data_IF_033559184189
#
_entry.id   IF_033559184189
#
_cell.length_a   1.000
_cell.length_b   1.000
_cell.length_c   1.000
_cell.angle_alpha   90.00
_cell.angle_beta   90.00
_cell.angle_gamma   90.00
#
_symmetry.space_group_name_H-M   'P 1'
#
loop_
_entity.id
_entity.type
_entity.pdbx_description
1 polymer ?
#
# COMPACT_ATOMS: atom_id res chain seq x y z
N UNK A 1 35.59 33.56 -24.51
CA UNK A 1 35.28 32.76 -25.78
C UNK A 1 34.46 31.68 -25.65
N UNK A 2 34.05 31.06 -24.75
CA UNK A 2 33.54 29.67 -24.14
C UNK A 2 31.55 29.53 -24.18
N UNK A 3 30.97 30.97 -24.70
CA UNK A 3 29.64 30.87 -24.51
C UNK A 3 29.13 31.15 -25.87
N UNK A 4 29.91 31.24 -26.92
CA UNK A 4 29.07 30.73 -28.26
C UNK A 4 28.11 29.93 -28.89
N UNK A 5 28.99 28.33 -28.27
CA UNK A 5 27.96 27.09 -28.07
C UNK A 5 26.82 26.45 -27.75
N UNK A 6 26.57 27.44 -26.53
CA UNK A 6 25.50 27.22 -26.43
C UNK A 6 23.73 27.96 -26.58
N UNK A 7 24.23 28.36 -27.33
CA UNK A 7 22.94 29.52 -28.36
C UNK A 7 22.39 28.96 -29.87
N UNK A 8 23.22 27.67 -29.94
CA UNK A 8 22.56 27.01 -31.34
C UNK A 8 20.92 26.53 -30.40
N UNK A 9 20.04 26.77 -30.91
CA UNK A 9 18.91 26.15 -30.26
C UNK A 9 18.13 25.26 -31.13
N UNK A 10 19.03 24.33 -31.96
CA UNK A 10 18.52 23.55 -32.80
C UNK A 10 16.99 22.97 -32.63
N UNK A 11 16.46 23.20 -32.78
CA UNK A 11 14.79 22.03 -32.58
C UNK A 11 14.82 21.06 -31.97
N UNK A 12 15.27 20.27 -33.02
CA UNK A 12 15.73 19.12 -33.05
C UNK A 12 16.29 18.28 -32.14
N UNK A 13 17.89 18.93 -31.51
CA UNK A 13 18.26 18.52 -30.54
C UNK A 13 17.96 19.00 -28.81
N UNK A 14 17.24 19.84 -29.14
CA UNK A 14 16.32 20.00 -27.34
C UNK A 14 15.25 18.92 -27.44
N UNK A 15 14.53 18.39 -28.55
CA UNK A 15 13.43 17.45 -28.21
C UNK A 15 14.07 16.38 -28.37
N UNK A 16 15.78 15.74 -28.69
CA UNK A 16 15.91 14.38 -28.39
C UNK A 16 16.55 14.56 -27.31
N UNK A 17 17.10 15.55 -26.32
CA UNK A 17 17.55 15.59 -24.88
C UNK A 17 16.26 15.71 -23.50
N UNK A 18 14.96 15.99 -24.26
CA UNK A 18 13.90 15.92 -23.46
C UNK A 18 13.49 14.52 -23.54
N UNK A 19 13.54 13.53 -24.99
CA UNK A 19 13.25 12.40 -24.75
C UNK A 19 13.84 11.81 -24.06
N UNK A 20 15.62 11.87 -24.37
CA UNK A 20 16.33 11.27 -23.68
C UNK A 20 16.03 11.16 -22.15
N UNK A 21 15.57 12.37 -21.60
CA UNK A 21 15.24 12.48 -20.19
C UNK A 21 14.18 11.71 -19.92
N UNK A 22 13.01 11.67 -20.47
CA UNK A 22 12.03 10.84 -20.39
C UNK A 22 12.28 9.12 -20.40
N UNK A 23 12.96 8.51 -21.42
CA UNK A 23 13.34 7.25 -21.32
C UNK A 23 14.24 6.96 -19.98
N UNK A 24 15.48 7.94 -19.58
CA UNK A 24 15.93 7.58 -18.54
C UNK A 24 15.18 7.45 -17.28
N UNK A 25 13.82 8.41 -17.45
CA UNK A 25 12.75 8.12 -15.93
C UNK A 25 12.21 6.80 -15.88
N UNK A 26 11.87 6.34 -17.30
CA UNK A 26 11.36 5.16 -17.55
C UNK A 26 11.83 3.71 -17.05
N UNK A 27 13.34 4.14 -17.59
CA UNK A 27 14.15 3.30 -17.04
C UNK A 27 14.63 2.97 -15.81
N UNK A 28 14.59 3.90 -14.95
CA UNK A 28 14.38 4.24 -13.45
C UNK A 28 13.04 3.65 -12.99
N UNK A 29 11.86 4.32 -13.41
CA UNK A 29 10.81 3.62 -12.92
C UNK A 29 10.56 2.14 -13.35
N UNK A 30 11.03 1.09 -14.28
CA UNK A 30 10.87 0.02 -14.48
C UNK A 30 12.23 -0.71 -13.71
N UNK A 31 13.70 -0.59 -13.71
CA UNK A 31 14.64 -0.98 -12.73
C UNK A 31 14.17 -0.88 -11.24
N UNK A 32 13.16 -0.03 -10.76
CA UNK A 32 13.11 0.08 -9.86
C UNK A 32 11.91 -0.94 -8.98
N UNK A 33 11.02 -0.93 -10.24
CA UNK A 33 9.51 -1.99 -10.06
C UNK A 33 10.41 -3.63 -10.43
N UNK A 34 11.34 -3.85 -10.84
CA UNK A 34 11.92 -4.75 -11.02
C UNK A 34 12.46 -5.40 -10.09
N UNK A 35 13.64 -4.26 -9.00
CA UNK A 35 14.08 -5.15 -7.82
C UNK A 35 12.54 -4.86 -6.81
N UNK A 36 11.77 -4.50 -7.20
CA UNK A 36 10.58 -4.78 -6.16
C UNK A 36 10.21 -6.27 -6.33
N UNK A 37 9.90 -6.31 -7.68
CA UNK A 37 9.07 -7.97 -7.94
C UNK A 37 10.15 -8.78 -7.50
N UNK A 38 11.50 -8.75 -7.45
CA UNK A 38 12.34 -9.81 -6.88
C UNK A 38 12.39 -9.80 -5.81
N UNK A 39 12.59 -8.72 -4.53
CA UNK A 39 12.46 -9.05 -3.18
C UNK A 39 10.86 -9.21 -2.66
N UNK A 40 10.31 -9.20 -3.62
CA UNK A 40 8.60 -9.21 -3.03
C UNK A 40 8.33 -10.47 -3.52
N UNK A 41 8.68 -11.34 -3.74
CA UNK A 41 8.40 -12.89 -4.31
C UNK A 41 7.23 -13.44 -3.67
N UNK A 42 6.83 -13.63 -2.24
CA UNK A 42 6.15 -13.96 -1.74
C UNK A 42 4.72 -13.18 -2.16
N UNK A 43 4.59 -11.81 -1.74
CA UNK A 43 3.58 -10.81 -2.33
C UNK A 43 3.56 -10.52 -3.12
N UNK A 44 3.60 -10.60 -4.38
CA UNK A 44 3.77 -9.84 -5.56
C UNK A 44 2.95 -8.00 -5.77
N UNK A 45 3.01 -7.48 -5.99
CA UNK A 45 2.47 -6.54 -5.85
C UNK A 45 1.56 -6.36 -6.74
N UNK A 46 0.47 -5.23 -7.02
CA UNK A 46 -0.92 -5.52 -7.88
C UNK A 46 -0.54 -4.88 -9.35
N UNK A 47 -0.63 -5.36 -10.12
CA UNK A 47 -0.55 -4.86 -11.42
C UNK A 47 -0.53 -3.16 -11.67
N UNK A 48 -1.44 -2.71 -11.31
CA UNK A 48 -2.19 -1.66 -11.01
C UNK A 48 -1.03 -0.77 -10.26
N UNK A 49 -0.59 -1.21 -9.18
CA UNK A 49 0.72 -0.39 -8.21
C UNK A 49 1.73 -0.33 -9.41
N UNK A 50 2.62 -1.39 -9.71
CA UNK A 50 3.72 -1.33 -10.46
C UNK A 50 3.16 -0.32 -11.67
N UNK A 51 2.83 -0.09 -12.61
CA UNK A 51 2.00 0.58 -13.67
C UNK A 51 2.63 2.46 -12.88
N UNK A 52 1.84 2.33 -11.44
CA UNK A 52 1.78 4.11 -10.85
C UNK A 52 2.74 4.03 -10.14
N UNK A 53 4.37 3.26 -10.32
CA UNK A 53 5.77 3.31 -9.82
C UNK A 53 5.91 3.97 -11.14
N UNK A 54 5.71 3.56 -12.17
CA UNK A 54 6.48 3.53 -13.53
C UNK A 54 5.69 5.07 -14.19
N UNK A 55 4.91 5.19 -14.04
CA UNK A 55 3.99 6.63 -14.41
C UNK A 55 4.13 7.89 -13.47
N UNK A 56 4.65 7.57 -12.20
CA UNK A 56 4.66 8.46 -11.49
C UNK A 56 6.25 8.90 -11.33
N UNK A 57 7.11 8.24 -12.19
CA UNK A 57 8.44 8.78 -12.05
C UNK A 57 8.52 9.58 -13.74
N UNK A 58 7.84 8.88 -14.32
CA UNK A 58 7.03 10.23 -15.66
C UNK A 58 7.02 10.98 -15.61
N UNK A 59 5.77 11.41 -14.81
CA UNK A 59 5.19 12.44 -14.19
C UNK A 59 5.97 13.43 -13.52
N UNK A 60 6.77 12.94 -12.52
CA UNK A 60 8.08 13.68 -12.30
C UNK A 60 9.16 13.96 -13.03
N UNK A 61 9.37 13.73 -14.24
CA UNK A 61 10.33 14.05 -15.01
C UNK A 61 9.18 14.78 -16.40
N UNK A 62 8.11 14.94 -16.37
CA UNK A 62 7.50 15.73 -17.51
C UNK A 62 7.09 17.12 -16.29
N UNK A 63 7.19 16.69 -14.98
CA UNK A 63 6.81 18.23 -14.24
C UNK A 63 7.45 18.91 -14.46
N UNK A 64 9.30 18.82 -14.56
CA UNK A 64 10.42 19.26 -14.67
C UNK A 64 10.64 20.17 -15.64
N UNK A 65 10.38 19.15 -16.74
CA UNK A 65 10.32 19.49 -18.01
C UNK A 65 9.61 20.86 -18.21
N UNK A 66 8.05 20.44 -18.05
CA UNK A 66 7.51 21.77 -17.96
C UNK A 66 7.58 23.22 -17.52
N UNK A 67 7.69 22.72 -15.53
CA UNK A 67 8.20 23.97 -15.11
C UNK A 67 9.74 24.64 -15.54
N UNK A 68 10.74 24.13 -16.12
CA UNK A 68 12.10 24.63 -16.75
C UNK A 68 12.68 25.18 -15.27
N UNK A 69 13.10 26.66 -15.73
CA UNK A 69 13.53 27.52 -14.39
C UNK A 69 12.70 28.33 -14.32
N UNK A 70 11.27 27.78 -14.56
CA UNK A 70 10.26 29.39 -13.81
C UNK A 70 9.72 28.90 -13.13
N UNK A 71 9.65 29.54 -11.62
CA UNK A 71 9.15 29.63 -10.21
C UNK A 71 7.64 30.10 -10.23
N UNK A 72 6.81 30.76 -11.56
CA UNK A 72 5.43 30.74 -11.60
C UNK A 72 4.86 29.78 -11.18
N UNK A 73 5.53 28.77 -12.67
CA UNK A 73 5.34 27.13 -12.98
C UNK A 73 5.49 26.38 -12.03
N UNK A 74 6.34 26.34 -11.35
CA UNK A 74 6.78 25.61 -9.94
C UNK A 74 5.44 25.72 -9.46
N UNK A 75 5.01 27.22 -8.73
CA UNK A 75 4.20 27.24 -7.93
C UNK A 75 2.50 26.86 -8.27
N UNK A 76 2.26 26.86 -9.29
CA UNK A 76 1.15 26.92 -10.13
C UNK A 76 0.88 25.22 -9.74
N UNK A 77 1.94 24.43 -10.78
CA UNK A 77 1.75 22.73 -10.04
C UNK A 77 1.81 22.56 -9.13
N UNK A 78 2.51 23.14 -8.50
CA UNK A 78 2.64 22.78 -6.73
C UNK A 78 1.24 22.84 -6.25
N UNK A 79 0.76 23.60 -6.50
CA UNK A 79 -0.88 24.44 -6.06
C UNK A 79 -1.89 23.81 -6.97
N UNK A 80 -1.56 23.03 -7.65
CA UNK A 80 -2.62 21.92 -8.48
C UNK A 80 -2.69 21.02 -7.41
N UNK A 81 -1.47 20.70 -7.34
CA UNK A 81 -1.02 19.10 -6.63
C UNK A 81 -1.29 18.86 -5.46
N UNK A 82 -1.50 19.94 -4.84
CA UNK A 82 -2.16 20.10 -3.33
C UNK A 82 -3.58 19.94 -3.01
N UNK A 83 -4.08 20.11 -4.25
CA UNK A 83 -5.60 19.71 -4.65
C UNK A 83 -6.18 18.41 -4.33
N UNK A 84 -4.54 17.58 -5.10
CA UNK A 84 -5.07 16.21 -5.01
C UNK A 84 -4.95 15.27 -3.64
N UNK A 85 -6.48 14.40 -3.28
CA UNK A 85 -6.74 14.41 -2.00
C UNK A 85 -6.87 12.62 -2.49
N UNK A 86 -5.94 11.82 -2.00
CA UNK A 86 -6.20 10.38 -2.34
C UNK A 86 -7.35 10.07 -1.01
N UNK A 87 -8.84 9.26 -1.91
CA UNK A 87 -10.07 9.14 -1.04
C UNK A 87 -9.59 7.57 -0.56
N UNK A 88 -8.78 6.81 -0.77
CA UNK A 88 -8.63 5.37 -0.98
C UNK A 88 -7.46 5.02 0.24
N UNK A 89 -7.81 4.51 1.31
CA UNK A 89 -6.71 3.90 2.19
C UNK A 89 -5.68 3.24 1.33
N UNK A 90 -3.96 3.47 1.26
CA UNK A 90 -2.97 3.15 0.77
C UNK A 90 -2.56 1.43 1.42
N UNK A 91 -2.58 0.54 1.18
CA UNK A 91 -2.63 -0.69 1.60
C UNK A 91 -1.63 -0.78 3.02
N UNK A 92 -0.40 -0.12 2.07
CA UNK A 92 0.84 0.22 2.99
C UNK A 92 1.82 1.16 2.94
N UNK A 93 1.95 1.58 3.93
CA UNK A 93 3.12 2.74 4.39
C UNK A 93 3.98 2.92 3.39
N UNK A 94 4.77 1.80 2.88
CA UNK A 94 5.95 1.87 2.04
C UNK A 94 5.81 2.08 1.14
N UNK A 95 4.90 1.62 0.70
CA UNK A 95 4.64 1.80 -1.00
C UNK A 95 4.35 3.12 -1.33
N UNK A 96 3.84 4.58 -0.61
CA UNK A 96 3.60 5.51 -0.91
C UNK A 96 4.91 6.40 -0.63
N UNK A 97 5.64 5.90 0.16
CA UNK A 97 7.52 6.27 0.43
C UNK A 97 8.11 5.89 -1.07
N UNK A 98 7.84 4.65 -1.41
CA UNK A 98 8.54 4.42 -2.57
C UNK A 98 8.36 5.35 -3.98
N UNK A 99 7.03 5.26 -3.78
CA UNK A 99 6.18 6.39 -4.69
C UNK A 99 6.60 8.09 -4.68
N UNK A 100 6.67 8.16 -3.97
CA UNK A 100 7.50 9.63 -3.55
C UNK A 100 8.73 9.61 -3.67
N UNK A 101 9.64 8.74 -3.21
CA UNK A 101 10.92 8.52 -4.04
C UNK A 101 11.29 8.29 -5.32
N UNK A 102 10.24 7.58 -6.51
CA UNK A 102 10.19 7.35 -7.58
C UNK A 102 9.96 8.42 -8.46
N UNK A 103 9.04 10.01 -8.13
CA UNK A 103 8.60 10.86 -8.33
C UNK A 103 10.25 12.01 -8.32
N UNK A 104 10.68 11.93 -7.05
CA UNK A 104 11.99 12.70 -6.64
C UNK A 104 13.04 12.45 -7.73
N UNK A 105 13.06 10.86 -8.21
CA UNK A 105 14.25 10.20 -9.05
C UNK A 105 13.87 10.68 -10.51
N UNK A 106 12.36 11.07 -10.72
CA UNK A 106 11.97 11.10 -12.16
C UNK A 106 11.98 12.54 -12.44
N UNK A 107 11.95 13.73 -11.24
CA UNK A 107 12.46 15.24 -11.38
C UNK A 107 14.01 15.45 -11.56
N UNK A 108 14.69 14.52 -10.89
CA UNK A 108 15.75 14.87 -11.19
C UNK A 108 16.52 14.24 -12.65
N UNK A 109 16.17 12.96 -12.94
CA UNK A 109 15.87 12.88 -14.57
C UNK A 109 15.57 13.78 -15.73
N UNK A 110 14.21 14.52 -15.18
CA UNK A 110 13.88 15.60 -16.33
C UNK A 110 14.51 17.19 -16.22
N UNK A 111 15.51 17.48 -14.85
CA UNK A 111 16.62 18.36 -14.86
C UNK A 111 17.57 17.69 -15.55
N UNK A 112 18.25 16.65 -16.23
CA UNK A 112 19.24 16.44 -16.82
C UNK A 112 20.34 15.57 -15.71
N UNK A 113 19.68 15.98 -14.70
CA UNK A 113 20.70 15.46 -13.53
C UNK A 113 20.57 13.85 -13.74
N UNK A 114 21.40 13.14 -14.91
CA UNK A 114 21.69 12.09 -14.78
C UNK A 114 22.41 11.77 -13.86
N UNK A 115 23.86 11.94 -13.44
CA UNK A 115 24.31 11.32 -12.14
C UNK A 115 23.96 11.30 -10.87
N UNK A 116 22.76 12.13 -10.83
CA UNK A 116 22.14 12.36 -9.75
C UNK A 116 20.79 11.24 -9.41
N UNK A 117 20.04 11.20 -10.44
CA UNK A 117 19.31 10.18 -10.87
C UNK A 117 19.76 8.90 -10.42
N UNK A 118 20.80 8.42 -11.09
CA UNK A 118 21.56 7.32 -11.28
C UNK A 118 22.06 6.56 -9.76
N UNK A 119 22.42 7.72 -9.17
CA UNK A 119 22.99 7.47 -7.96
C UNK A 119 22.01 7.30 -6.80
N UNK A 120 21.11 7.64 -6.97
CA UNK A 120 19.63 8.55 -5.87
C UNK A 120 19.02 6.87 -6.62
N UNK A 121 18.76 6.54 -7.58
CA UNK A 121 18.24 4.79 -7.82
C UNK A 121 19.23 3.71 -7.49
N UNK A 122 20.33 3.97 -7.67
CA UNK A 122 21.11 3.11 -6.67
C UNK A 122 21.15 2.79 -5.35
N UNK A 123 21.04 3.91 -4.40
CA UNK A 123 20.63 3.89 -3.41
C UNK A 123 19.08 3.23 -2.71
N UNK A 124 18.52 4.13 -3.53
CA UNK A 124 16.88 3.22 -3.49
C UNK A 124 16.65 1.82 -3.29
N UNK A 125 17.49 1.30 -4.67
CA UNK A 125 17.36 -0.28 -4.93
C UNK A 125 18.46 -0.76 -3.91
N UNK A 126 19.18 -0.35 -3.25
CA UNK A 126 20.09 -0.64 -2.17
C UNK A 126 19.06 -0.80 -0.54
N UNK A 127 18.81 0.32 -0.60
CA UNK A 127 17.74 0.24 0.90
C UNK A 127 16.47 -0.44 0.39
N UNK A 128 15.67 -0.99 -0.55
CA UNK A 128 14.84 -1.70 -0.38
C UNK A 128 15.61 -3.54 -0.55
N UNK A 129 16.85 -3.63 -0.84
CA UNK A 129 17.43 -4.99 -1.07
C UNK A 129 17.57 -5.27 0.65
N UNK A 130 18.61 -4.24 1.42
CA UNK A 130 18.76 -4.41 2.82
C UNK A 130 17.60 -4.55 3.86
N UNK A 131 16.45 -3.91 3.66
CA UNK A 131 15.24 -3.32 4.59
C UNK A 131 14.38 -4.65 3.79
N UNK A 132 14.07 -5.75 4.54
CA UNK A 132 13.84 -6.72 4.42
C UNK A 132 12.21 -6.50 4.64
N UNK A 133 11.02 -6.69 3.68
CA UNK A 133 10.21 -6.59 3.87
C UNK A 133 9.38 -7.61 4.93
N UNK A 134 9.59 -7.20 6.03
CA UNK A 134 8.46 -8.18 6.86
C UNK A 134 7.35 -7.53 7.12
N UNK A 135 6.00 -7.60 6.54
CA UNK A 135 4.56 -7.15 6.37
C UNK A 135 4.68 -8.47 7.29
N UNK A 136 4.24 -7.90 8.77
CA UNK A 136 2.85 -8.24 9.47
C UNK A 136 1.99 -7.93 8.37
N UNK A 137 1.56 -9.06 7.60
CA UNK A 137 0.30 -8.83 6.88
C UNK A 137 -1.19 -8.43 7.81
N UNK A 138 -1.87 -7.92 7.03
CA UNK A 138 -3.17 -7.17 8.20
C UNK A 138 -3.63 -8.33 8.62
N UNK A 139 -4.60 -8.49 9.67
CA UNK A 139 -5.14 -9.65 10.53
C UNK A 139 -6.08 -9.76 9.11
N UNK A 140 -6.38 -11.32 9.21
CA UNK A 140 -7.92 -10.96 8.20
C UNK A 140 -8.41 -10.67 9.09
N UNK A 141 -9.53 -9.61 8.60
CA UNK A 141 -10.76 -9.32 9.15
C UNK A 141 -11.70 -10.37 8.53
N UNK A 142 -12.64 -10.86 9.71
CA UNK A 142 -13.41 -11.95 9.57
C UNK A 142 -15.15 -11.39 10.16
N UNK A 143 -15.46 -12.15 9.59
CA UNK A 143 -17.20 -11.39 10.49
C UNK A 143 -17.41 -12.91 11.30
N UNK A 144 -17.70 -13.03 12.24
CA UNK A 144 -18.04 -14.01 13.39
C UNK A 144 -19.24 -13.71 13.91
N UNK A 145 -20.53 -14.87 13.48
CA UNK A 145 -21.80 -14.55 14.53
C UNK A 145 -21.63 -15.89 15.08
N UNK A 146 -21.84 -15.73 16.38
CA UNK A 146 -21.79 -16.86 18.08
C UNK A 146 -23.76 -16.50 18.25
N UNK A 147 -24.35 -17.60 18.27
CA UNK A 147 -25.52 -17.94 18.74
C UNK A 147 -25.81 -18.52 20.14
N UNK A 148 -25.89 -17.98 20.94
CA UNK A 148 -26.26 -18.82 22.43
C UNK A 148 -27.65 -19.48 22.67
N UNK A 149 -27.83 -20.28 23.05
CA UNK A 149 -29.09 -20.72 23.83
C UNK A 149 -29.58 -20.08 25.18
N UNK A 150 -30.31 -19.12 24.83
CA UNK A 150 -30.79 -18.94 26.24
C UNK A 150 -30.80 -16.90 26.29
N UNK A 151 -30.82 -16.38 26.58
CA UNK A 151 -31.52 -14.82 27.66
C UNK A 151 -30.03 -14.06 27.59
N UNK A 152 -28.95 -14.85 27.92
CA UNK A 152 -27.61 -14.31 28.41
C UNK A 152 -26.57 -14.85 27.54
N UNK A 153 -26.03 -14.03 26.82
CA UNK A 153 -24.73 -14.23 26.39
C UNK A 153 -23.24 -14.51 26.96
N UNK A 154 -22.74 -15.52 26.74
CA UNK A 154 -21.48 -16.18 27.67
C UNK A 154 -20.48 -15.24 27.14
N UNK A 155 -20.22 -13.98 27.36
CA UNK A 155 -19.02 -12.68 27.03
C UNK A 155 -17.79 -13.46 27.46
N UNK A 156 -17.91 -13.97 28.77
CA UNK A 156 -16.74 -14.22 29.70
C UNK A 156 -15.70 -15.71 28.80
N UNK A 157 -17.02 -16.20 28.45
CA UNK A 157 -16.19 -17.54 28.18
C UNK A 157 -15.23 -17.39 26.65
N UNK A 158 -16.41 -16.48 25.47
CA UNK A 158 -15.96 -15.99 24.26
C UNK A 158 -14.53 -15.35 24.70
N UNK A 159 -14.72 -14.31 25.57
CA UNK A 159 -13.34 -13.19 25.24
C UNK A 159 -12.16 -13.92 26.05
N UNK A 160 -11.75 -14.97 26.79
CA UNK A 160 -10.87 -16.29 27.04
C UNK A 160 -10.62 -17.00 25.86
N UNK A 161 -11.38 -17.14 25.08
CA UNK A 161 -10.84 -18.28 23.84
C UNK A 161 -10.68 -17.12 22.47
N UNK A 162 -10.97 -16.08 22.27
CA UNK A 162 -10.41 -15.10 21.72
C UNK A 162 -9.03 -14.33 22.41
N UNK A 163 -9.04 -14.42 23.24
CA UNK A 163 -7.47 -13.77 24.20
C UNK A 163 -6.30 -14.85 24.39
N UNK A 164 -6.83 -16.03 24.84
CA UNK A 164 -5.67 -17.26 24.66
C UNK A 164 -5.07 -17.65 23.04
N UNK A 165 -6.15 -17.32 21.66
CA UNK A 165 -5.73 -17.23 20.65
C UNK A 165 -5.12 -15.96 20.04
N UNK A 166 -5.12 -14.99 21.02
CA UNK A 166 -4.29 -13.74 20.52
C UNK A 166 -5.59 -13.23 19.73
N UNK A 167 -6.53 -12.94 19.35
CA UNK A 167 -7.37 -12.22 18.43
C UNK A 167 -8.06 -11.72 18.72
N UNK A 168 -8.00 -10.01 18.45
CA UNK A 168 -8.32 -8.95 18.21
C UNK A 168 -9.99 -9.49 17.46
N UNK A 169 -11.07 -8.68 18.98
CA UNK A 169 -12.55 -9.05 18.43
C UNK A 169 -12.88 -7.47 18.86
N UNK A 170 -13.71 -7.16 17.60
CA UNK A 170 -14.75 -5.63 18.15
C UNK A 170 -15.89 -6.24 17.81
N UNK A 171 -16.92 -5.92 18.95
CA UNK A 171 -18.35 -6.60 18.63
C UNK A 171 -18.57 -5.30 17.60
N UNK A 172 -19.75 -5.78 16.80
CA UNK A 172 -20.20 -5.16 15.52
C UNK A 172 -21.81 -5.28 15.55
N UNK A 173 -22.74 -5.98 16.15
CA UNK A 173 -24.10 -6.36 16.62
C UNK A 173 -24.86 -7.28 17.43
N UNK A 174 -25.55 -6.50 18.81
CA UNK A 174 -25.84 -7.62 19.32
C UNK A 174 -27.78 -7.92 19.18
N UNK A 175 -28.14 -8.99 18.91
CA UNK A 175 -29.30 -9.04 19.04
C UNK A 175 -29.85 -10.29 19.98
N UNK A 176 -30.70 -9.46 20.26
CA UNK A 176 -31.44 -10.13 22.16
C UNK A 176 -33.26 -10.74 21.36
N UNK A 177 -33.16 -11.93 21.18
CA UNK A 177 -34.63 -12.33 20.63
C UNK A 177 -34.73 -13.52 21.44
N UNK A 178 -34.95 -14.49 20.41
CA UNK A 178 -35.70 -15.76 21.34
C UNK A 178 -34.29 -16.61 21.65
N UNK A 179 -32.91 -16.25 20.92
CA UNK A 179 -31.78 -16.45 21.07
C UNK A 179 -30.47 -14.99 21.44
N UNK A 180 -29.78 -15.58 22.17
CA UNK A 180 -28.50 -14.14 22.17
C UNK A 180 -27.80 -14.76 21.21
N UNK A 181 -27.80 -13.78 19.91
CA UNK A 181 -26.72 -13.73 18.81
C UNK A 181 -25.64 -12.76 18.94
N UNK A 182 -24.37 -12.92 18.74
CA UNK A 182 -23.55 -11.31 18.88
C UNK A 182 -22.58 -11.51 17.49
N UNK A 183 -22.36 -10.68 16.90
CA UNK A 183 -21.40 -10.54 16.42
C UNK A 183 -20.02 -9.89 16.39
N UNK A 184 -19.35 -10.22 15.85
CA UNK A 184 -17.56 -9.84 16.29
C UNK A 184 -17.02 -9.84 15.03
N UNK A 185 -16.13 -8.77 14.73
CA UNK A 185 -15.73 -8.42 13.69
C UNK A 185 -13.73 -8.89 14.32
N UNK A 186 -13.65 -10.42 13.82
CA UNK A 186 -12.31 -10.94 14.45
C UNK A 186 -11.44 -10.76 13.73
N UNK A 187 -10.09 -10.28 14.10
CA UNK A 187 -9.06 -10.09 13.24
C UNK A 187 -7.79 -10.97 13.32
N UNK A 188 -8.01 -12.09 12.84
CA UNK A 188 -6.59 -13.43 12.60
C UNK A 188 -5.62 -13.32 11.79
N UNK A 189 -4.76 -13.99 12.47
CA UNK A 189 -3.63 -14.34 11.84
C UNK A 189 -3.86 -15.42 10.67
N UNK A 190 -3.30 -15.74 9.61
CA UNK A 190 -3.43 -16.19 8.98
C UNK A 190 -2.75 -17.89 9.45
N UNK A 191 -2.01 -18.26 10.73
CA UNK A 191 -1.82 -19.42 10.71
C UNK A 191 -2.96 -19.85 11.71
N UNK A 192 -3.87 -19.25 12.58
CA UNK A 192 -4.84 -19.68 13.37
C UNK A 192 -5.60 -20.48 12.31
N UNK A 193 -5.99 -21.11 12.97
CA UNK A 193 -7.18 -22.42 12.90
C UNK A 193 -8.91 -21.55 13.26
N UNK A 194 -9.19 -21.87 12.19
CA UNK A 194 -10.87 -21.36 12.33
C UNK A 194 -11.61 -22.55 12.84
N UNK A 195 -11.29 -23.94 12.41
CA UNK A 195 -11.60 -25.05 13.07
C UNK A 195 -11.45 -25.44 14.76
N UNK A 196 -10.17 -25.03 14.86
CA UNK A 196 -9.78 -24.99 16.39
C UNK A 196 -10.39 -24.15 17.14
N UNK A 197 -10.23 -22.79 16.37
CA UNK A 197 -11.11 -21.58 17.64
C UNK A 197 -12.77 -22.26 17.79
N UNK A 198 -13.63 -22.79 16.76
CA UNK A 198 -14.65 -23.15 16.55
C UNK A 198 -14.97 -24.35 17.50
N UNK A 199 -13.80 -25.13 17.84
CA UNK A 199 -14.38 -25.82 18.50
C UNK A 199 -14.35 -26.59 19.98
N UNK A 200 -13.54 -24.79 20.50
CA UNK A 200 -13.10 -24.24 21.59
C UNK A 200 -14.30 -23.48 21.88
N UNK A 201 -14.62 -23.19 20.99
CA UNK A 201 -16.05 -21.72 21.09
C UNK A 201 -17.29 -22.67 21.68
N UNK A 202 -17.05 -23.90 21.05
CA UNK A 202 -18.32 -24.79 21.04
C UNK A 202 -17.93 -25.52 22.25
N UNK A 203 -17.07 -26.37 22.88
CA UNK A 203 -16.86 -27.35 23.53
C UNK A 203 -17.01 -27.03 25.07
N UNK A 204 -17.46 -25.51 25.05
CA UNK A 204 -17.87 -25.17 26.63
C UNK A 204 -18.94 -25.94 27.07
N UNK A 205 -18.96 -27.18 26.91
CA UNK A 205 -20.27 -27.87 27.02
C UNK A 205 -21.81 -27.65 28.33
N UNK A 206 -21.32 -26.29 28.77
CA UNK A 206 -21.68 -25.32 30.01
C UNK A 206 -22.80 -24.16 29.84
N UNK A 207 -22.10 -23.59 28.25
CA UNK A 207 -22.26 -22.27 28.34
C UNK A 207 -23.06 -21.85 27.07
N UNK A 208 -23.40 -22.87 26.03
CA UNK A 208 -24.46 -22.84 25.40
C UNK A 208 -24.44 -21.93 24.12
N UNK A 209 -23.21 -22.23 23.23
CA UNK A 209 -22.96 -21.45 22.10
C UNK A 209 -24.05 -22.83 21.02
N UNK A 210 -24.77 -22.60 20.39
CA UNK A 210 -25.36 -23.31 19.54
C UNK A 210 -25.09 -23.52 18.17
N UNK A 211 -24.06 -22.67 17.65
CA UNK A 211 -23.73 -22.32 16.65
C UNK A 211 -22.65 -21.17 16.15
N UNK A 212 -21.67 -21.25 15.27
CA UNK A 212 -20.64 -20.25 14.80
C UNK A 212 -20.62 -20.66 13.51
N UNK A 213 -20.49 -19.34 13.18
CA UNK A 213 -20.74 -19.05 11.51
C UNK A 213 -19.58 -18.23 11.35
N UNK A 214 -18.23 -18.33 10.25
CA UNK A 214 -17.51 -17.29 9.98
C UNK A 214 -18.22 -16.96 8.55
N UNK A 215 -17.82 -15.91 8.21
CA UNK A 215 -17.50 -14.70 6.74
C UNK A 215 -16.84 -14.22 6.81
N UNK A 216 -16.40 -14.35 5.65
CA UNK A 216 -15.00 -13.31 5.17
C UNK A 216 -15.91 -11.65 4.98
N UNK A 217 -15.12 -10.82 6.04
CA UNK A 217 -15.43 -9.51 5.77
C UNK A 217 -15.52 -9.00 3.59
N UNK A 218 -16.34 -9.15 3.04
CA UNK A 218 -16.25 -8.59 1.94
C UNK A 218 -15.44 -6.83 2.56
N UNK A 219 -14.59 -6.62 2.19
CA UNK A 219 -13.86 -5.50 1.73
C UNK A 219 -15.06 -3.89 1.61
N UNK A 220 -15.77 -3.10 2.71
CA UNK A 220 -16.57 -2.09 2.11
C UNK A 220 -15.81 -2.03 0.08
N UNK A 221 -16.74 -1.36 -0.26
CA UNK A 221 -16.39 -0.58 -1.36
C UNK A 221 -16.02 1.07 -1.24
#
# INVERSE_FOLDING_TARGET
>A
MTNFISDINLPGIAGLAEGASLLAAACIGILVVAVQRWTRREHPLTRSMEQAHVLLCLAGALTMLIVGDSLPRAFGIAGAAAIVRFRTPVEDPRDITVLFLLMALGMAAGLGLASVAAVGTLFVCACLLLLPHSQSEPPRSMKVALVAEGRQFPTTHVSKVFAAHQIAVEPLEFSHGAHAAVRYRAFLDRETSLDEVSAQLLDGGTVGITSVSWEASKKGL
#
